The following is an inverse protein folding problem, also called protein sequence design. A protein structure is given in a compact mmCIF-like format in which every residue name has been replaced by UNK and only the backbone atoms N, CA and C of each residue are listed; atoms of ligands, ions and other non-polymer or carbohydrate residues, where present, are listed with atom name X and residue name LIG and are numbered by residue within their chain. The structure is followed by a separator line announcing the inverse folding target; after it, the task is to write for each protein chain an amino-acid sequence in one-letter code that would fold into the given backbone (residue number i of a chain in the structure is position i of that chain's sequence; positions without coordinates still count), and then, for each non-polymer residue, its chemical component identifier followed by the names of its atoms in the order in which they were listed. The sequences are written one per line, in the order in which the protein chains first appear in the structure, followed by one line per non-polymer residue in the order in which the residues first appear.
data_IF_178324332969
#
_entry.id   IF_178324332969
#
_cell.length_a   1.000
_cell.length_b   1.000
_cell.length_c   1.000
_cell.angle_alpha   90.00
_cell.angle_beta   90.00
_cell.angle_gamma   90.00
#
_symmetry.space_group_name_H-M   'P 1'
#
loop_
_entity.id
_entity.type
_entity.pdbx_description
1 polymer ?
#
# COMPACT_ATOMS: atom_id res chain seq x y z
N UNK A 1 -34.84 -14.45 -27.81
CA UNK A 1 -34.92 -13.57 -29.14
C UNK A 1 -33.74 -12.39 -29.11
N UNK A 2 -33.33 -12.67 -30.48
CA UNK A 2 -31.79 -11.35 -30.63
C UNK A 2 -30.94 -11.63 -30.07
N UNK A 3 -29.03 -12.00 -30.57
CA UNK A 3 -29.42 -12.08 -32.31
C UNK A 3 -28.05 -11.43 -32.17
N UNK A 4 -27.46 -12.45 -33.10
CA UNK A 4 -25.63 -12.28 -33.14
C UNK A 4 -24.99 -10.85 -33.92
N UNK A 5 -23.93 -10.39 -33.75
CA UNK A 5 -23.19 -9.70 -34.50
C UNK A 5 -21.40 -9.50 -33.81
N UNK A 6 -20.81 -10.42 -35.41
CA UNK A 6 -19.43 -10.29 -34.59
C UNK A 6 -18.50 -9.17 -35.68
N UNK A 7 -17.87 -8.36 -35.28
CA UNK A 7 -16.98 -7.76 -36.28
C UNK A 7 -15.67 -7.39 -35.78
N UNK A 8 -14.79 -8.27 -36.54
CA UNK A 8 -14.01 -8.13 -37.04
C UNK A 8 -12.71 -6.49 -36.62
N UNK A 9 -11.92 -6.46 -36.32
CA UNK A 9 -11.06 -5.48 -36.78
C UNK A 9 -10.09 -5.59 -37.47
N UNK A 10 -9.81 -4.72 -38.47
CA UNK A 10 -8.92 -4.65 -39.92
C UNK A 10 -7.84 -3.83 -39.28
N UNK A 11 -6.95 -4.31 -39.47
CA UNK A 11 -5.37 -3.82 -39.55
C UNK A 11 -5.36 -2.98 -40.81
N UNK A 12 -5.05 -1.94 -40.41
CA UNK A 12 -4.45 -0.54 -41.46
C UNK A 12 -2.29 -0.73 -41.59
N UNK A 13 -2.25 -1.33 -42.15
CA UNK A 13 -0.61 -1.35 -42.29
C UNK A 13 -1.12 0.14 -43.61
N UNK A 14 -0.22 1.47 -43.26
CA UNK A 14 -0.24 1.85 -44.36
C UNK A 14 1.72 2.14 -45.45
N UNK A 15 1.39 1.71 -46.32
CA UNK A 15 2.43 2.05 -47.73
C UNK A 15 2.62 2.46 -48.32
N UNK A 16 2.91 3.68 -48.31
CA UNK A 16 3.26 4.53 -49.50
C UNK A 16 4.77 3.92 -49.96
N UNK A 17 4.78 4.33 -51.65
CA UNK A 17 5.90 3.63 -52.45
C UNK A 17 6.62 4.80 -52.52
N UNK A 18 8.28 4.12 -53.45
CA UNK A 18 9.05 5.10 -54.08
C UNK A 18 10.16 4.85 -54.38
N UNK A 19 10.67 4.08 -55.34
CA UNK A 19 12.00 3.95 -55.89
C UNK A 19 12.31 4.63 -57.16
N UNK A 20 13.69 4.82 -57.44
CA UNK A 20 14.97 3.93 -57.35
C UNK A 20 16.02 4.67 -57.96
N UNK A 21 17.19 4.08 -57.99
CA UNK A 21 18.51 3.92 -58.34
C UNK A 21 19.49 5.32 -58.02
N UNK A 22 20.77 4.51 -57.86
CA UNK A 22 22.35 5.75 -57.71
C UNK A 22 23.75 4.36 -57.56
N UNK A 23 24.56 4.67 -57.79
CA UNK A 23 25.35 3.94 -57.33
C UNK A 23 26.50 4.87 -56.81
N UNK A 24 27.18 4.19 -56.83
CA UNK A 24 28.72 4.10 -56.15
C UNK A 24 30.00 5.75 -55.87
N UNK A 25 30.58 5.32 -54.29
CA UNK A 25 32.20 5.46 -54.11
C UNK A 25 32.60 5.29 -52.64
N UNK A 26 33.15 5.16 -52.34
CA UNK A 26 34.14 4.69 -51.46
C UNK A 26 34.75 6.05 -51.37
N UNK A 27 35.12 5.97 -49.17
CA UNK A 27 36.15 6.45 -49.22
C UNK A 27 36.34 6.30 -47.14
N UNK A 28 37.38 5.49 -47.10
CA UNK A 28 37.57 4.93 -45.58
C UNK A 28 38.21 6.10 -44.60
N UNK A 29 37.61 5.91 -43.50
CA UNK A 29 38.86 6.02 -42.71
C UNK A 29 38.12 5.55 -41.03
N UNK A 30 38.97 4.50 -40.77
CA UNK A 30 39.39 4.01 -39.09
C UNK A 30 39.57 4.73 -38.22
N UNK A 31 38.57 4.95 -37.19
CA UNK A 31 39.33 4.48 -35.55
C UNK A 31 38.00 4.09 -34.94
N UNK A 32 39.00 2.86 -34.42
CA UNK A 32 37.81 2.06 -33.01
C UNK A 32 39.06 2.24 -32.03
N UNK A 33 38.16 1.29 -31.32
CA UNK A 33 37.02 2.34 -29.94
C UNK A 33 37.63 1.91 -28.15
N UNK A 34 36.81 2.62 -27.59
CA UNK A 34 36.15 1.92 -26.54
C UNK A 34 35.70 2.85 -25.37
N UNK A 35 35.09 2.82 -24.64
CA UNK A 35 34.81 3.77 -23.71
C UNK A 35 32.90 3.87 -23.58
N UNK A 36 32.00 2.79 -24.33
CA UNK A 36 30.76 2.87 -23.93
C UNK A 36 30.51 2.10 -22.34
N UNK A 37 30.56 2.80 -21.30
CA UNK A 37 30.18 2.63 -20.32
C UNK A 37 28.55 2.33 -20.37
N UNK A 38 28.45 1.10 -20.33
CA UNK A 38 27.39 0.59 -20.25
C UNK A 38 26.93 0.42 -18.71
N UNK A 39 26.30 1.67 -18.70
CA UNK A 39 25.90 2.05 -17.13
C UNK A 39 24.79 0.62 -16.96
N UNK A 40 25.05 -0.15 -16.02
CA UNK A 40 24.11 -1.08 -15.79
C UNK A 40 23.17 -0.34 -14.98
N UNK A 41 21.69 -0.50 -15.35
CA UNK A 41 20.59 0.32 -14.68
C UNK A 41 20.69 -0.92 -13.13
N UNK A 42 20.88 -0.05 -12.42
CA UNK A 42 20.93 -1.50 -11.07
C UNK A 42 19.63 -0.76 -10.41
N UNK A 43 18.78 -1.50 -10.92
CA UNK A 43 17.26 -1.85 -10.87
C UNK A 43 16.79 -1.11 -8.99
N UNK A 44 16.57 0.09 -9.13
CA UNK A 44 16.23 1.08 -7.93
C UNK A 44 15.22 0.17 -7.19
N UNK A 45 15.68 -0.72 -6.05
CA UNK A 45 14.57 -1.56 -5.12
C UNK A 45 13.67 -0.41 -4.70
N UNK A 46 12.05 -0.71 -4.87
CA UNK A 46 11.66 0.06 -4.22
C UNK A 46 11.27 -0.24 -2.47
N UNK A 47 11.41 0.68 -1.77
CA UNK A 47 11.36 0.07 -0.35
C UNK A 47 10.36 -0.46 -0.42
N UNK A 48 10.38 -1.30 1.06
CA UNK A 48 8.74 -1.67 1.67
C UNK A 48 8.53 -0.82 2.40
N UNK A 49 7.14 -1.28 2.92
CA UNK A 49 6.78 -0.36 3.66
C UNK A 49 6.98 -0.10 5.33
N UNK A 50 8.13 -0.83 5.58
CA UNK A 50 8.75 -0.92 6.80
C UNK A 50 9.63 -0.14 7.02
N UNK A 51 10.77 -0.36 5.90
CA UNK A 51 12.12 0.95 5.45
C UNK A 51 11.46 2.01 5.16
N UNK A 52 10.15 2.34 4.31
CA UNK A 52 9.73 3.29 4.63
C UNK A 52 9.46 4.28 5.94
N UNK A 53 8.49 3.43 6.60
CA UNK A 53 8.36 3.82 8.29
C UNK A 53 9.50 4.35 8.98
N UNK A 54 10.78 3.59 8.18
CA UNK A 54 12.07 3.72 9.35
C UNK A 54 12.33 5.14 8.97
N UNK A 55 11.94 5.43 7.81
CA UNK A 55 12.69 6.83 6.96
C UNK A 55 11.87 7.87 7.89
N UNK A 56 10.12 7.76 8.01
CA UNK A 56 9.39 8.47 7.87
C UNK A 56 9.87 8.68 9.57
N UNK A 57 10.11 8.33 10.39
CA UNK A 57 10.32 8.40 12.08
C UNK A 57 11.52 8.88 11.79
N UNK A 58 12.49 8.71 11.22
CA UNK A 58 13.78 9.46 11.34
C UNK A 58 13.71 10.86 10.96
N UNK A 59 12.90 11.39 9.83
CA UNK A 59 12.88 12.42 9.03
C UNK A 59 11.75 13.53 10.01
N UNK A 60 10.68 13.20 10.48
CA UNK A 60 9.85 13.49 10.56
C UNK A 60 9.80 13.68 12.41
N UNK A 61 10.25 13.26 12.94
CA UNK A 61 11.07 12.94 14.53
C UNK A 61 9.63 12.36 15.05
N UNK A 62 8.63 11.76 14.62
CA UNK A 62 7.34 11.46 15.32
C UNK A 62 7.76 10.57 16.20
N UNK A 63 6.64 10.30 17.09
CA UNK A 63 6.89 9.23 18.12
C UNK A 63 5.81 7.80 17.52
N UNK A 64 6.31 6.81 17.49
CA UNK A 64 6.05 5.07 17.21
C UNK A 64 4.63 5.42 17.27
N UNK A 65 3.56 5.76 18.69
CA UNK A 65 2.38 6.27 18.95
C UNK A 65 1.20 7.04 18.35
N UNK A 66 2.33 7.92 17.57
CA UNK A 66 1.63 8.75 16.40
C UNK A 66 1.47 8.54 15.08
N UNK A 67 1.80 7.45 14.79
CA UNK A 67 2.01 6.69 13.72
C UNK A 67 1.56 5.36 13.71
N UNK A 68 0.42 5.02 12.65
CA UNK A 68 -0.49 3.92 12.45
C UNK A 68 -0.30 3.04 11.09
N UNK A 69 -0.61 1.82 10.81
CA UNK A 69 -0.01 1.48 9.78
C UNK A 69 -1.11 0.43 9.30
N UNK A 70 -1.81 0.49 8.20
CA UNK A 70 -2.57 -0.67 7.46
C UNK A 70 -4.01 -0.95 8.87
N UNK A 71 -4.31 0.35 9.29
CA UNK A 71 -6.21 0.21 9.72
C UNK A 71 -6.94 0.14 8.99
N UNK A 72 -7.27 -0.85 9.17
CA UNK A 72 -9.03 -1.30 9.04
C UNK A 72 -9.79 -0.18 9.30
N UNK A 73 -10.32 0.91 8.44
CA UNK A 73 -11.73 1.93 8.87
C UNK A 73 -12.92 1.54 8.10
N UNK A 74 -14.10 1.16 9.48
CA UNK A 74 -15.31 0.79 9.01
C UNK A 74 -15.99 1.84 8.26
N UNK A 75 -16.86 1.73 6.87
CA UNK A 75 -17.35 2.51 6.27
C UNK A 75 -18.32 3.32 6.88
N UNK A 76 -19.40 4.14 6.73
CA UNK A 76 -20.12 5.15 7.35
C UNK A 76 -21.46 3.60 7.81
N UNK A 77 -21.55 2.81 7.07
CA UNK A 77 -22.70 1.98 7.43
C UNK A 77 -22.40 0.81 8.18
N UNK A 78 -20.82 0.57 8.13
CA UNK A 78 -19.83 -0.90 9.53
C UNK A 78 -20.42 -1.62 8.74
N UNK A 79 -20.60 -2.05 7.17
CA UNK A 79 -20.69 -3.07 6.24
C UNK A 79 -19.71 -3.64 6.16
N UNK A 80 -18.40 -2.41 5.64
CA UNK A 80 -17.34 -2.91 5.16
C UNK A 80 -16.28 -2.10 5.90
N UNK A 81 -14.76 -2.80 5.72
CA UNK A 81 -13.89 -2.13 6.10
C UNK A 81 -12.86 -1.83 5.15
N UNK A 82 -12.19 -0.84 4.93
CA UNK A 82 -11.22 -0.36 3.95
C UNK A 82 -9.78 0.10 4.82
N UNK A 83 -8.77 -0.58 4.07
CA UNK A 83 -7.52 -0.11 4.51
C UNK A 83 -6.91 1.16 3.88
N UNK A 84 -6.82 2.04 5.18
CA UNK A 84 -5.49 3.39 5.36
C UNK A 84 -4.26 2.75 5.76
N UNK A 85 -2.73 2.73 4.40
CA UNK A 85 -1.77 2.33 4.69
C UNK A 85 -0.86 3.12 5.80
N UNK A 86 -1.28 4.16 5.66
CA UNK A 86 -0.54 4.80 6.83
C UNK A 86 -1.29 6.31 7.53
N UNK A 87 -1.60 6.26 9.16
CA UNK A 87 -1.97 7.40 9.23
C UNK A 87 -1.68 7.80 10.13
N UNK A 88 -0.89 9.38 10.37
CA UNK A 88 -0.06 10.14 10.96
C UNK A 88 -0.93 11.09 11.68
N UNK A 89 -0.74 11.59 12.92
CA UNK A 89 -0.94 11.76 14.10
C UNK A 89 -0.31 13.41 14.53
N UNK A 90 -0.62 14.85 14.34
CA UNK A 90 0.46 15.56 14.40
C UNK A 90 -0.90 16.95 14.88
N UNK A 91 -0.47 17.80 15.63
CA UNK A 91 -1.20 18.98 15.78
C UNK A 91 -2.12 19.46 14.68
N UNK A 92 -1.36 19.32 13.34
CA UNK A 92 -2.53 19.50 12.29
C UNK A 92 -3.34 19.62 12.08
N UNK A 93 -3.49 17.79 12.56
CA UNK A 93 -4.48 17.04 12.09
C UNK A 93 -3.83 15.58 11.79
N UNK A 94 -4.84 15.27 11.12
CA UNK A 94 -5.12 13.38 11.13
C UNK A 94 -4.90 13.17 9.84
N UNK A 95 -3.40 12.99 8.99
CA UNK A 95 -2.94 12.69 8.03
C UNK A 95 -3.37 11.17 7.27
N UNK A 96 -4.41 10.85 6.57
CA UNK A 96 -4.53 9.79 5.81
C UNK A 96 -3.97 9.45 4.68
N UNK A 97 -2.94 8.37 4.51
CA UNK A 97 -2.52 8.28 3.87
C UNK A 97 -2.12 7.22 3.05
N UNK A 98 -2.62 6.91 1.82
CA UNK A 98 -2.33 5.53 0.90
C UNK A 98 -1.05 5.88 -0.03
N UNK A 99 -0.53 4.37 0.22
CA UNK A 99 0.91 4.52 -0.22
C UNK A 99 1.05 3.48 -1.56
N UNK A 100 1.74 4.36 -2.44
CA UNK A 100 1.72 3.81 -4.16
C UNK A 100 3.19 3.08 -4.09
N UNK A 101 3.44 1.97 -4.49
CA UNK A 101 4.62 1.67 -5.20
C UNK A 101 4.35 1.72 -6.84
N UNK A 102 3.59 2.72 -7.51
CA UNK A 102 3.52 2.53 -9.31
C UNK A 102 5.19 3.16 -9.43
N UNK A 103 5.21 2.65 -10.70
CA UNK A 103 5.95 2.72 -11.79
C UNK A 103 5.65 3.74 -12.99
N UNK A 104 6.52 4.40 -13.68
CA UNK A 104 5.83 5.10 -14.69
C UNK A 104 5.23 6.53 -15.16
N UNK A 105 4.56 6.90 -15.66
CA UNK A 105 3.74 7.90 -16.01
C UNK A 105 2.01 7.55 -15.37
N UNK A 106 1.62 8.32 -14.58
CA UNK A 106 0.41 8.70 -13.79
C UNK A 106 -0.70 9.68 -14.70
N UNK A 107 -1.18 9.40 -15.26
CA UNK A 107 -2.25 10.26 -15.59
C UNK A 107 -3.87 10.48 -15.59
N UNK A 108 -4.66 11.60 -15.23
CA UNK A 108 -6.09 11.56 -15.39
C UNK A 108 -6.87 12.09 -16.54
N UNK A 109 -6.74 11.13 -17.68
CA UNK A 109 -7.18 11.57 -18.70
C UNK A 109 -9.02 11.78 -18.65
N UNK A 110 -9.17 10.84 -17.77
CA UNK A 110 -10.91 11.26 -17.89
C UNK A 110 -11.17 11.36 -16.00
N UNK A 111 -12.53 12.02 -15.92
CA UNK A 111 -13.01 12.24 -14.48
C UNK A 111 -13.07 10.88 -13.92
N UNK A 112 -12.86 11.11 -12.79
CA UNK A 112 -12.72 9.46 -11.53
C UNK A 112 -12.19 8.44 -12.30
N UNK A 113 -11.02 8.71 -13.31
CA UNK A 113 -10.26 7.38 -13.97
C UNK A 113 -9.19 7.68 -13.94
N UNK A 114 -7.99 7.42 -13.30
CA UNK A 114 -6.08 7.92 -13.63
C UNK A 114 -6.09 6.36 -14.72
N UNK A 115 -4.46 6.61 -14.81
CA UNK A 115 -4.25 5.45 -16.05
C UNK A 115 -2.76 5.74 -15.44
N UNK A 116 -2.10 4.23 -15.10
CA UNK A 116 -0.88 4.01 -14.84
C UNK A 116 -0.16 3.19 -16.39
N UNK A 117 0.71 4.33 -16.99
CA UNK A 117 1.49 3.99 -17.83
C UNK A 117 2.81 3.53 -17.70
N UNK A 118 3.55 2.01 -17.68
CA UNK A 118 5.08 1.62 -17.65
C UNK A 118 5.52 1.35 -19.06
N UNK A 119 6.53 1.91 -19.25
CA UNK A 119 7.22 1.49 -20.98
C UNK A 119 7.96 0.62 -19.66
N UNK A 120 8.51 -0.52 -20.78
CA UNK A 120 9.35 -2.01 -20.50
C UNK A 120 9.96 -1.73 -21.76
N UNK A 121 11.48 -1.43 -21.60
CA UNK A 121 11.93 -1.37 -22.77
C UNK A 121 13.23 -2.62 -22.68
N UNK A 122 12.37 -3.87 -23.63
CA UNK A 122 13.40 -5.20 -24.07
C UNK A 122 14.34 -5.26 -25.08
N UNK A 123 15.41 -5.82 -24.91
CA UNK A 123 16.49 -5.66 -25.93
C UNK A 123 15.66 -5.39 -27.42
N UNK A 124 14.43 -5.51 -27.97
CA UNK A 124 14.57 -5.32 -29.82
C UNK A 124 13.13 -4.80 -29.46
N UNK A 125 12.21 -4.54 -28.40
CA UNK A 125 11.04 -3.80 -28.51
C UNK A 125 10.92 -3.15 -27.05
N UNK A 126 9.77 -1.87 -27.07
CA UNK A 126 9.26 -1.60 -25.97
C UNK A 126 7.89 -1.70 -26.18
N UNK A 127 7.57 -2.48 -24.85
CA UNK A 127 6.22 -3.15 -24.34
C UNK A 127 5.70 -2.06 -23.74
N UNK A 128 4.71 -1.07 -24.10
CA UNK A 128 3.75 -0.07 -23.26
C UNK A 128 2.72 -0.75 -22.38
N UNK A 129 2.33 -0.48 -21.04
CA UNK A 129 1.50 -1.49 -20.21
C UNK A 129 0.75 -0.39 -20.03
N UNK A 130 -0.49 -0.31 -20.28
CA UNK A 130 -1.40 1.19 -19.29
C UNK A 130 -2.47 0.43 -18.45
N UNK A 131 -2.33 0.74 -17.21
CA UNK A 131 -3.66 0.20 -16.82
C UNK A 131 -4.59 1.17 -15.76
N UNK A 132 -5.70 0.65 -16.21
CA UNK A 132 -6.63 1.86 -15.53
C UNK A 132 -7.49 1.50 -14.23
N UNK A 133 -7.16 2.64 -13.53
CA UNK A 133 -7.64 2.90 -12.01
C UNK A 133 -8.50 4.02 -11.86
N UNK A 134 -9.17 3.12 -10.32
CA UNK A 134 -9.92 4.52 -10.33
C UNK A 134 -9.37 5.34 -9.20
N UNK A 135 -9.96 6.77 -9.58
CA UNK A 135 -9.37 7.45 -8.52
C UNK A 135 -9.12 7.45 -7.21
N UNK A 136 -7.51 6.97 -7.12
CA UNK A 136 -7.06 7.05 -5.58
C UNK A 136 -7.14 8.16 -4.39
N UNK A 137 -7.38 8.96 -5.57
CA UNK A 137 -7.34 10.54 -4.47
C UNK A 137 -8.76 10.69 -3.93
N UNK A 138 -9.59 10.20 -4.72
CA UNK A 138 -11.41 10.22 -4.44
C UNK A 138 -11.44 8.97 -3.22
N UNK A 139 -10.64 7.85 -3.87
CA UNK A 139 -10.67 6.77 -2.46
C UNK A 139 -10.17 7.34 -1.22
N UNK A 140 -9.38 7.69 -1.33
CA UNK A 140 -8.64 8.07 0.53
C UNK A 140 -9.37 9.29 0.86
N UNK A 141 -9.70 10.30 0.19
CA UNK A 141 -10.78 10.90 0.63
C UNK A 141 -12.06 10.48 1.09
N UNK A 142 -12.81 9.81 0.70
CA UNK A 142 -13.96 8.79 0.93
C UNK A 142 -13.38 8.16 2.33
N UNK A 143 -11.92 7.63 2.27
CA UNK A 143 -11.44 6.60 3.40
C UNK A 143 -11.41 7.80 4.40
N UNK A 144 -10.76 8.68 4.32
CA UNK A 144 -10.89 10.11 5.65
C UNK A 144 -11.84 10.28 6.04
N UNK A 145 -12.91 10.26 5.50
CA UNK A 145 -14.29 10.90 5.63
C UNK A 145 -14.97 9.62 6.44
N UNK A 146 -14.76 8.75 6.34
CA UNK A 146 -14.96 7.50 6.84
C UNK A 146 -14.52 7.27 8.04
N UNK A 147 -13.11 7.66 8.54
CA UNK A 147 -12.41 7.67 10.03
C UNK A 147 -12.62 8.65 10.47
N UNK A 148 -13.23 9.92 10.01
CA UNK A 148 -13.96 10.99 10.94
C UNK A 148 -15.50 10.79 11.43
N UNK A 149 -15.91 10.54 10.43
CA UNK A 149 -17.38 9.56 10.99
C UNK A 149 -17.21 8.49 12.10
N UNK A 150 -16.23 7.53 12.28
CA UNK A 150 -15.96 6.56 12.70
C UNK A 150 -15.67 7.62 14.14
N UNK A 151 -14.96 8.25 14.27
CA UNK A 151 -14.27 9.26 15.59
C UNK A 151 -15.31 9.59 15.89
N UNK A 152 -16.29 10.20 15.39
CA UNK A 152 -17.61 11.08 15.84
C UNK A 152 -18.13 9.84 16.78
N UNK A 153 -18.49 9.07 15.91
CA UNK A 153 -19.18 7.63 17.19
C UNK A 153 -18.73 7.24 18.25
N UNK A 154 -17.11 7.41 18.00
CA UNK A 154 -16.37 6.85 19.32
C UNK A 154 -16.70 8.05 20.66
N UNK A 155 -17.31 9.07 20.38
CA UNK A 155 -17.34 9.95 21.23
C UNK A 155 -16.20 11.32 20.81
N UNK A 156 -15.65 10.87 19.65
CA UNK A 156 -14.65 12.09 19.74
C UNK A 156 -14.80 12.98 18.17
N UNK A 157 -15.07 14.19 18.69
CA UNK A 157 -15.68 15.53 17.73
C UNK A 157 -14.64 16.22 17.03
N UNK A 158 -13.91 16.39 15.98
CA UNK A 158 -13.30 16.39 15.18
C UNK A 158 -13.27 17.26 14.03
N UNK A 159 -13.01 18.68 13.62
CA UNK A 159 -13.27 18.94 12.39
C UNK A 159 -13.01 18.15 11.33
N UNK A 160 -14.01 17.64 10.49
CA UNK A 160 -13.59 17.06 9.33
C UNK A 160 -12.64 17.64 8.04
N UNK A 161 -12.00 18.96 8.10
CA UNK A 161 -10.72 19.58 7.98
C UNK A 161 -9.59 19.24 8.20
N UNK A 162 -9.74 18.73 9.39
CA UNK A 162 -8.82 18.04 10.06
C UNK A 162 -8.04 16.75 9.85
N UNK A 163 -9.04 16.09 8.91
CA UNK A 163 -8.84 14.99 7.82
C UNK A 163 -7.66 15.05 7.00
N UNK A 164 -6.24 15.10 6.98
CA UNK A 164 -5.90 15.11 5.67
C UNK A 164 -5.46 14.11 4.37
N UNK A 165 -6.15 14.26 3.51
CA UNK A 165 -5.60 12.93 2.76
C UNK A 165 -4.39 13.14 1.89
N UNK A 166 -3.64 12.30 1.48
CA UNK A 166 -2.50 12.51 1.05
C UNK A 166 -2.20 10.62 0.21
N UNK A 167 -1.81 10.77 -0.92
CA UNK A 167 -1.21 9.89 -1.32
C UNK A 167 0.25 10.09 -1.71
N UNK A 168 1.54 8.93 -1.83
CA UNK A 168 2.62 8.86 -1.66
C UNK A 168 2.90 7.90 -2.48
N UNK A 169 3.79 8.21 -3.49
CA UNK A 169 4.44 8.07 -4.09
C UNK A 169 5.82 7.49 -4.15
N UNK A 170 6.01 5.88 -3.74
CA UNK A 170 7.46 5.38 -3.21
C UNK A 170 8.96 5.26 -4.58
N UNK A 171 8.03 4.98 -5.32
CA UNK A 171 8.96 5.09 -6.80
C UNK A 171 9.70 6.40 -7.48
N UNK A 172 11.19 6.11 -7.20
CA UNK A 172 11.43 7.27 -8.06
C UNK A 172 11.45 7.51 -9.49
N UNK A 173 10.93 6.19 -10.06
CA UNK A 173 10.32 6.49 -11.38
C UNK A 173 9.05 6.68 -12.23
N UNK A 174 8.12 6.94 -10.66
CA UNK A 174 6.71 7.82 -10.56
C UNK A 174 6.85 8.81 -10.88
N UNK A 175 6.33 8.86 -12.53
CA UNK A 175 6.15 10.56 -12.85
C UNK A 175 5.05 11.02 -13.17
N UNK A 176 4.32 11.94 -12.04
CA UNK A 176 3.20 12.16 -12.44
C UNK A 176 2.61 13.28 -13.55
N UNK A 177 1.82 13.77 -14.79
CA UNK A 177 1.44 14.59 -15.38
C UNK A 177 1.41 15.66 -14.62
N UNK A 178 1.16 16.82 -15.06
CA UNK A 178 1.01 18.46 -14.83
C UNK A 178 0.17 18.40 -14.13
N UNK A 179 -1.40 18.37 -14.15
CA UNK A 179 -2.41 18.46 -13.51
C UNK A 179 -2.06 17.84 -12.01
N UNK A 180 -1.78 16.18 -12.16
CA UNK A 180 -1.65 16.23 -11.04
C UNK A 180 -0.46 16.57 -10.00
N UNK A 181 0.59 17.17 -10.82
CA UNK A 181 1.60 17.29 -10.14
C UNK A 181 1.10 18.81 -9.20
N UNK A 182 0.01 19.52 -9.62
CA UNK A 182 -0.15 20.79 -8.96
C UNK A 182 -1.06 20.81 -7.91
N UNK A 183 -1.49 18.93 -7.26
CA UNK A 183 -2.29 18.86 -5.96
C UNK A 183 -1.60 18.25 -5.17
N UNK A 184 -1.46 19.57 -3.97
CA UNK A 184 -1.48 19.30 -2.65
C UNK A 184 -1.34 17.94 -1.97
N UNK A 185 -2.04 16.99 -2.49
CA UNK A 185 -2.86 15.84 -1.93
C UNK A 185 -1.66 14.81 -1.66
N UNK A 186 -0.96 15.04 -3.40
CA UNK A 186 0.01 13.95 -3.94
C UNK A 186 1.45 14.24 -3.78
N UNK A 187 2.26 13.59 -3.37
CA UNK A 187 3.52 13.88 -2.98
C UNK A 187 4.05 12.75 -3.34
N UNK A 188 4.79 13.31 -4.74
CA UNK A 188 6.18 12.73 -5.39
C UNK A 188 7.13 12.23 -4.90
N UNK A 189 8.01 11.26 -5.28
CA UNK A 189 8.69 10.52 -4.67
C UNK A 189 10.30 11.64 -4.56
N UNK A 190 10.51 12.85 -4.93
CA UNK A 190 11.18 14.17 -5.20
C UNK A 190 10.48 15.22 -3.77
N UNK A 191 9.44 14.96 -3.78
CA UNK A 191 8.83 15.83 -2.42
C UNK A 191 8.65 15.37 -1.23
N UNK A 192 9.13 14.10 -1.42
CA UNK A 192 9.15 13.31 -0.20
C UNK A 192 9.46 13.76 1.29
N UNK A 193 10.95 13.98 1.10
CA UNK A 193 11.90 14.45 1.97
C UNK A 193 11.24 15.47 2.79
N UNK A 194 11.04 16.67 2.06
CA UNK A 194 10.32 18.08 2.19
C UNK A 194 9.33 18.31 2.56
N UNK A 195 8.05 16.91 2.56
CA UNK A 195 6.89 16.82 2.99
C UNK A 195 6.77 16.43 4.32
N UNK A 196 7.94 15.07 4.58
CA UNK A 196 8.29 14.65 5.83
C UNK A 196 8.89 15.13 7.36
N UNK A 197 9.78 16.70 6.50
CA UNK A 197 10.26 17.43 7.41
C UNK A 197 9.30 18.67 7.89
N UNK A 198 7.64 18.59 6.76
CA UNK A 198 6.69 19.57 7.25
C UNK A 198 6.16 18.80 8.66
N UNK A 199 6.16 17.80 8.35
CA UNK A 199 5.42 17.21 9.16
C UNK A 199 5.95 17.34 10.77
N UNK A 200 7.11 17.62 10.64
CA UNK A 200 8.45 17.48 11.87
C UNK A 200 7.95 18.80 12.63
N UNK A 201 7.70 20.10 11.22
CA UNK A 201 7.85 21.40 11.90
C UNK A 201 6.31 21.46 12.51
N UNK A 202 5.22 21.38 11.93
CA UNK A 202 3.93 21.24 12.70
C UNK A 202 3.85 20.40 14.00
N UNK A 203 4.44 19.22 13.83
CA UNK A 203 4.93 18.77 15.46
C UNK A 203 5.61 19.63 16.43
N UNK A 204 6.56 20.35 16.25
CA UNK A 204 7.61 21.17 17.18
C UNK A 204 6.47 22.52 17.72
N UNK A 205 6.23 23.17 16.56
CA UNK A 205 5.44 24.36 16.67
C UNK A 205 3.93 24.19 17.08
N UNK A 206 3.23 22.66 17.66
CA UNK A 206 2.21 21.84 18.44
C UNK A 206 2.35 22.18 19.55
N UNK A 207 3.79 21.20 19.74
CA UNK A 207 4.32 21.45 21.30
C UNK A 207 4.91 22.97 21.99
N UNK A 208 5.29 23.79 21.25
CA UNK A 208 5.82 25.17 22.17
C UNK A 208 4.11 25.77 22.26
N UNK A 209 3.19 25.81 20.82
CA UNK A 209 1.94 26.44 20.92
C UNK A 209 0.95 25.59 21.99
N UNK A 210 1.57 24.86 22.86
CA UNK A 210 1.16 24.13 23.64
C UNK A 210 -0.06 25.41 25.18
N UNK A 211 0.32 26.35 25.08
CA UNK A 211 -1.02 27.53 25.54
C UNK A 211 -1.88 27.97 25.15
N UNK A 212 -2.03 27.98 23.76
CA UNK A 212 -2.64 28.88 22.77
C UNK A 212 -4.09 27.55 22.90
N UNK A 213 -5.28 27.76 22.77
CA UNK A 213 -6.57 27.54 23.45
C UNK A 213 -7.06 27.18 21.81
N UNK A 214 -7.11 25.79 21.56
CA UNK A 214 -7.33 25.37 20.20
C UNK A 214 -8.83 25.82 19.73
N UNK A 215 -9.52 26.50 20.41
CA UNK A 215 -10.92 26.77 19.71
C UNK A 215 -10.01 28.39 18.63
N UNK A 216 -9.33 28.86 18.54
CA UNK A 216 -8.08 30.12 17.82
C UNK A 216 -7.22 29.66 16.79
N UNK A 217 -6.45 28.26 17.11
CA UNK A 217 -5.24 28.07 16.37
C UNK A 217 -5.58 26.98 15.44
N UNK A 218 -6.79 26.64 15.20
CA UNK A 218 -7.51 25.45 14.23
C UNK A 218 -6.70 24.26 14.47
N UNK A 219 -5.79 24.37 15.12
CA UNK A 219 -5.08 22.99 15.95
C UNK A 219 -5.85 21.59 16.65
N UNK A 220 -5.55 20.23 16.57
CA UNK A 220 -6.21 19.44 17.43
C UNK A 220 -5.32 19.83 19.09
N UNK A 221 -6.25 19.58 19.55
CA UNK A 221 -5.56 19.87 21.24
C UNK A 221 -4.91 18.70 21.46
N UNK A 222 -3.92 18.66 22.94
CA UNK A 222 -3.42 17.78 23.77
C UNK A 222 -4.78 16.70 23.92
N UNK A 223 -6.02 16.84 24.48
CA UNK A 223 -7.24 16.16 24.82
C UNK A 223 -7.60 15.28 23.34
N UNK A 224 -7.77 16.13 22.66
CA UNK A 224 -8.09 15.33 21.31
C UNK A 224 -6.90 14.86 20.81
N UNK A 225 -5.62 14.55 20.53
CA UNK A 225 -4.52 14.07 20.22
C UNK A 225 -4.94 12.93 20.97
N UNK A 226 -4.84 12.78 22.29
CA UNK A 226 -5.24 11.56 23.47
C UNK A 226 -5.87 10.78 22.55
N UNK A 227 -7.90 11.42 22.82
CA UNK A 227 -8.80 10.33 22.44
C UNK A 227 -8.39 9.88 20.93
N UNK A 228 -7.79 10.23 19.73
CA UNK A 228 -7.73 9.97 18.65
C UNK A 228 -6.91 8.81 18.82
N UNK A 229 -5.65 8.83 19.24
CA UNK A 229 -4.67 7.90 19.79
C UNK A 229 -5.70 6.59 19.95
N UNK A 230 -6.12 6.98 20.83
CA UNK A 230 -7.04 5.66 21.58
C UNK A 230 -8.37 4.92 21.14
N UNK A 231 -8.63 5.70 20.44
CA UNK A 231 -9.22 5.28 18.81
C UNK A 231 -8.52 4.53 18.23
N UNK A 232 -7.75 5.05 17.79
CA UNK A 232 -6.70 4.25 16.74
C UNK A 232 -5.68 3.03 17.09
N UNK A 233 -5.59 3.12 17.80
CA UNK A 233 -5.40 1.79 19.29
C UNK A 233 -5.96 1.04 19.32
N UNK A 234 -7.19 0.91 19.06
CA UNK A 234 -8.14 0.05 19.16
C UNK A 234 -9.07 -0.43 17.54
N UNK A 235 -8.42 0.00 16.60
CA UNK A 235 -8.74 -0.30 15.23
C UNK A 235 -8.02 -1.59 15.01
N UNK A 236 -8.43 -2.52 14.25
CA UNK A 236 -7.75 -3.71 13.57
C UNK A 236 -7.06 -3.40 12.34
N UNK A 237 -6.04 -4.53 11.98
CA UNK A 237 -5.32 -4.22 10.63
C UNK A 237 -6.29 -6.06 9.85
N UNK A 238 -5.19 -6.21 8.90
CA UNK A 238 -5.93 -7.34 8.07
C UNK A 238 -5.18 -8.43 9.33
N UNK A 239 -5.10 -9.72 9.11
CA UNK A 239 -5.19 -10.74 9.96
C UNK A 239 -4.06 -11.51 8.85
N UNK A 240 -2.80 -11.75 8.82
CA UNK A 240 -1.76 -11.89 7.50
C UNK A 240 -0.93 -13.40 7.79
N UNK A 241 -1.42 -14.25 7.08
CA UNK A 241 -1.00 -15.57 6.99
C UNK A 241 0.47 -15.52 6.05
N UNK A 242 1.54 -15.81 6.43
CA UNK A 242 2.69 -16.04 6.38
C UNK A 242 3.11 -17.86 5.80
N UNK A 243 3.19 -17.73 4.45
CA UNK A 243 3.43 -19.06 3.96
C UNK A 243 4.50 -19.61 4.39
N UNK A 244 4.74 -21.10 4.22
CA UNK A 244 6.46 -21.44 3.67
C UNK A 244 7.05 -21.05 2.32
N UNK A 245 6.39 -20.66 1.86
CA UNK A 245 7.08 -20.26 0.29
C UNK A 245 7.53 -19.01 0.35
N UNK A 246 7.68 -17.81 1.71
CA UNK A 246 7.73 -16.43 2.04
C UNK A 246 7.00 -15.58 1.27
N UNK A 247 5.56 -16.01 0.33
CA UNK A 247 4.57 -15.25 0.37
C UNK A 247 3.20 -14.99 1.44
N UNK A 248 2.68 -14.04 1.47
CA UNK A 248 1.74 -13.31 2.57
C UNK A 248 0.19 -13.43 1.89
N UNK A 249 -0.50 -13.94 2.52
CA UNK A 249 -2.53 -14.16 2.30
C UNK A 249 -2.75 -13.31 3.10
N UNK A 250 -4.03 -11.64 3.22
CA UNK A 250 -4.03 -11.42 4.01
C UNK A 250 -5.47 -11.27 4.05
N UNK A 251 -6.56 -11.01 4.90
CA UNK A 251 -7.69 -11.35 5.06
C UNK A 251 -8.42 -11.52 6.45
N UNK A 252 -9.61 -11.82 6.82
CA UNK A 252 -10.09 -11.74 7.92
C UNK A 252 -10.26 -13.03 8.46
N UNK A 253 -9.45 -13.62 9.37
CA UNK A 253 -9.31 -14.95 10.21
C UNK A 253 -11.18 -15.40 10.27
N UNK A 254 -11.47 -16.84 9.73
CA UNK A 254 -12.48 -16.86 10.51
C UNK A 254 -13.03 -18.02 10.82
N UNK A 255 -11.47 -18.64 11.55
CA UNK A 255 -11.50 -20.13 12.36
C UNK A 255 -10.99 -21.00 11.59
N UNK A 256 -10.33 -21.58 12.31
CA UNK A 256 -9.64 -23.38 11.96
C UNK A 256 -10.56 -24.26 12.66
N UNK A 257 -11.06 -25.32 11.74
CA UNK A 257 -11.38 -26.29 12.38
C UNK A 257 -10.56 -27.00 13.56
N UNK A 258 -11.10 -27.46 14.39
CA UNK A 258 -10.32 -27.94 15.69
C UNK A 258 -9.31 -27.33 16.53
N UNK A 259 -9.38 -25.64 16.38
CA UNK A 259 -8.52 -24.82 17.29
C UNK A 259 -10.00 -24.12 17.76
N UNK A 260 -10.19 -23.70 18.77
CA UNK A 260 -10.91 -22.82 19.38
C UNK A 260 -9.92 -21.34 19.69
N UNK A 261 -9.69 -20.48 19.35
CA UNK A 261 -8.38 -19.49 19.33
C UNK A 261 -9.60 -18.51 19.99
N UNK A 262 -9.18 -17.73 21.02
CA UNK A 262 -9.41 -16.05 21.49
C UNK A 262 -8.11 -15.20 21.15
N UNK A 263 -8.92 -14.41 19.96
CA UNK A 263 -8.23 -13.14 19.34
C UNK A 263 -7.66 -12.20 20.29
N UNK A 264 -8.25 -11.77 21.09
CA UNK A 264 -8.36 -11.09 22.34
C UNK A 264 -6.73 -11.12 22.81
N UNK A 265 -6.11 -12.63 22.99
CA UNK A 265 -5.33 -13.21 23.78
C UNK A 265 -4.45 -13.43 22.87
N UNK A 266 -4.38 -13.88 21.55
CA UNK A 266 -3.53 -14.41 20.59
C UNK A 266 -2.97 -13.69 19.62
N UNK A 267 -1.94 -13.35 20.04
CA UNK A 267 -1.04 -12.19 18.32
C UNK A 267 -0.50 -12.98 17.74
N UNK A 268 0.02 -14.27 18.09
CA UNK A 268 0.88 -15.04 16.80
C UNK A 268 0.45 -16.51 16.75
N UNK A 269 -0.06 -17.06 15.72
CA UNK A 269 -0.12 -18.50 15.49
C UNK A 269 1.04 -18.94 14.94
N UNK A 270 1.47 -20.40 15.20
CA UNK A 270 2.38 -20.82 14.19
C UNK A 270 1.91 -21.77 14.41
N UNK A 271 1.78 -22.64 13.13
CA UNK A 271 2.05 -24.07 12.73
C UNK A 271 3.38 -24.43 12.43
N UNK A 272 3.89 -25.30 13.09
CA UNK A 272 4.85 -25.94 13.33
C UNK A 272 4.66 -27.40 12.82
N UNK A 273 5.43 -28.50 11.72
CA UNK A 273 5.50 -29.94 11.41
C UNK A 273 6.45 -30.35 12.63
N UNK A 274 5.92 -31.46 12.96
CA UNK A 274 6.76 -32.67 13.88
C UNK A 274 7.52 -33.24 12.91
N UNK A 275 8.52 -33.52 13.32
CA UNK A 275 9.89 -33.99 12.06
C UNK A 275 9.61 -35.61 12.23
N UNK A 276 8.49 -36.29 12.33
CA UNK A 276 8.41 -37.79 12.21
C UNK A 276 7.71 -38.29 11.05
N UNK A 277 8.28 -38.29 9.97
CA UNK A 277 7.74 -38.25 8.94
C UNK A 277 7.39 -39.99 8.66
N UNK A 278 7.25 -41.05 9.02
CA UNK A 278 6.92 -41.79 9.08
C UNK A 278 6.13 -42.63 9.98
N UNK A 279 4.97 -41.40 11.44
CA UNK A 279 4.02 -42.21 11.20
C UNK A 279 2.90 -40.82 11.32
N UNK A 280 3.25 -39.43 10.66
CA UNK A 280 2.58 -38.81 10.42
C UNK A 280 1.34 -39.12 9.13
N UNK A 281 1.55 -39.67 8.42
CA UNK A 281 0.88 -39.82 7.13
C UNK A 281 -0.56 -40.98 7.64
N UNK A 282 0.05 -42.17 9.21
CA UNK A 282 -0.76 -42.98 9.10
C UNK A 282 -1.47 -41.96 10.48
N UNK A 283 -0.58 -41.26 11.12
CA UNK A 283 -2.04 -40.19 12.35
C UNK A 283 -3.00 -39.50 11.42
N UNK A 284 -2.59 -39.18 10.28
CA UNK A 284 -3.65 -38.07 9.47
C UNK A 284 -4.95 -39.16 9.41
N UNK A 285 -4.92 -40.20 8.90
CA UNK A 285 -5.58 -41.14 8.59
C UNK A 285 -6.46 -41.66 9.42
N UNK A 286 -6.22 -41.48 10.82
CA UNK A 286 -6.43 -41.58 12.72
C UNK A 286 -7.17 -40.44 12.82
N UNK A 287 -7.05 -39.44 12.11
CA UNK A 287 -7.86 -37.83 12.84
C UNK A 287 -7.30 -37.19 13.66
N UNK A 288 -5.50 -37.50 13.89
CA UNK A 288 -4.80 -37.02 15.17
C UNK A 288 -4.42 -35.37 14.78
N UNK A 289 -4.73 -34.25 15.36
CA UNK A 289 -4.23 -33.09 15.57
C UNK A 289 -3.16 -32.79 15.51
N UNK A 290 -2.55 -31.70 15.04
CA UNK A 290 -0.98 -31.53 15.24
C UNK A 290 -0.89 -30.31 16.49
N UNK A 291 0.31 -30.80 17.16
CA UNK A 291 0.36 -29.94 18.19
C UNK A 291 0.59 -28.75 17.91
N UNK A 292 0.09 -27.49 18.66
CA UNK A 292 -0.02 -26.54 18.78
C UNK A 292 0.65 -25.45 19.78
N UNK A 293 1.45 -25.05 19.62
CA UNK A 293 2.10 -23.88 20.53
C UNK A 293 2.23 -22.10 20.40
N UNK A 294 1.29 -21.85 21.51
CA UNK A 294 1.12 -20.06 21.60
C UNK A 294 1.87 -20.08 22.09
N UNK A 295 2.62 -19.05 21.07
CA UNK A 295 3.66 -18.27 21.40
C UNK A 295 2.90 -16.91 22.16
N UNK A 296 2.61 -16.42 23.12
CA UNK A 296 2.89 -14.75 23.77
C UNK A 296 4.06 -14.17 23.87
N UNK A 297 4.02 -13.24 22.64
CA UNK A 297 4.77 -12.21 22.36
C UNK A 297 4.17 -10.68 22.62
N UNK A 298 4.19 -9.87 23.56
CA UNK A 298 4.16 -9.11 23.62
C UNK A 298 4.77 -7.65 22.30
N UNK A 299 3.90 -7.56 21.61
CA UNK A 299 4.05 -6.49 20.60
C UNK A 299 3.15 -5.22 20.96
N UNK A 300 3.55 -4.47 20.67
CA UNK A 300 2.57 -3.07 21.10
C UNK A 300 1.47 -2.38 19.74
N UNK A 301 1.42 -3.86 18.94
CA UNK A 301 0.15 -3.09 18.18
C UNK A 301 0.05 -4.44 17.23
N UNK A 302 -1.38 -4.93 17.37
CA UNK A 302 -2.05 -6.27 17.00
C UNK A 302 -1.80 -6.46 15.90
N UNK A 303 -0.94 -7.79 15.41
CA UNK A 303 -1.20 -8.37 13.94
C UNK A 303 -0.78 -9.91 14.43
N UNK A 304 -2.07 -10.69 13.83
CA UNK A 304 -2.31 -12.24 13.80
C UNK A 304 -1.52 -12.47 12.62
N UNK A 305 0.18 -12.92 12.96
CA UNK A 305 0.72 -14.14 12.19
C UNK A 305 0.34 -15.25 12.10
N UNK A 306 -0.18 -16.16 10.83
CA UNK A 306 -0.39 -17.19 11.09
C UNK A 306 0.54 -18.01 10.01
N UNK A 307 1.34 -19.07 10.15
CA UNK A 307 2.18 -19.70 9.37
C UNK A 307 1.69 -21.01 8.88
N UNK A 308 1.17 -20.95 7.63
CA UNK A 308 0.82 -22.27 7.07
C UNK A 308 2.13 -23.16 6.19
N UNK A 309 1.93 -24.14 6.44
CA UNK A 309 3.19 -25.01 5.40
C UNK A 309 2.14 -26.34 5.00
N UNK A 310 1.86 -26.46 3.46
CA UNK A 310 0.89 -26.91 2.90
C UNK A 310 1.52 -28.55 2.80
N UNK A 311 0.53 -29.68 2.78
CA UNK A 311 -0.01 -30.29 2.31
C UNK A 311 -1.04 -31.57 2.93
N UNK A 312 -2.48 -31.79 2.76
CA UNK A 312 -3.18 -32.49 3.34
C UNK A 312 -4.68 -31.47 3.92
N UNK A 313 -5.76 -31.83 3.73
CA UNK A 313 -7.06 -31.11 3.65
C UNK A 313 -7.33 -30.71 4.97
N UNK A 314 -6.38 -29.64 5.55
CA UNK A 314 -7.03 -28.90 6.76
C UNK A 314 -7.54 -27.45 6.11
N UNK A 315 -8.65 -27.22 6.07
CA UNK A 315 -9.35 -26.26 5.53
C UNK A 315 -9.23 -24.87 6.44
N UNK A 316 -8.32 -24.23 6.50
CA UNK A 316 -8.02 -22.63 7.34
C UNK A 316 -8.41 -21.71 5.74
N UNK A 317 -10.12 -21.40 5.96
CA UNK A 317 -10.42 -20.02 4.99
C UNK A 317 -10.20 -18.86 5.58
N UNK A 318 -9.41 -18.24 4.36
CA UNK A 318 -9.59 -16.76 4.59
C UNK A 318 -10.10 -16.45 3.09
N UNK A 319 -11.46 -15.81 3.87
CA UNK A 319 -12.29 -15.01 2.78
C UNK A 319 -11.04 -13.75 1.84
N UNK A 320 -10.79 -13.44 0.24
CA UNK A 320 -10.14 -12.70 -0.16
C UNK A 320 -11.45 -11.52 -0.13
N UNK A 321 -11.80 -10.48 -0.08
CA UNK A 321 -12.68 -9.55 -0.57
C UNK A 321 -12.17 -9.28 -1.71
N UNK A 322 -12.86 -9.64 -3.15
CA UNK A 322 -12.42 -9.18 -4.16
C UNK A 322 -13.34 -7.88 -4.55
N UNK A 323 -12.86 -7.02 -4.59
CA UNK A 323 -13.67 -5.55 -5.26
C UNK A 323 -12.60 -4.78 -5.84
#
# INVERSE_FOLDING_TARGET
MFGLGSRLAHMYLSSGPGEPSGSVKSSSRSASPAGLELAKNKEEKIPTLQEFLQHVRRLSGLKKEDMFCNLRIPNQFQTSRQEISLIILTGAGVYCMDVKPWKGVVSAPSPNTWHVQVKEEEQNFTNTSIQQIPDPLQAITIKARDLCSYMQRCGVNIKPTLFLPRILFLSPHCHLDEELRKRKELVSHGDMEMFLRSLREGYITWITDAITPSWISGHLSFRQLGAVRDVLGRLGTWDVVQLSSGAELKGDFQGCQHLALDRQETHLLEFSRGRSLSTDTLWALLGHTPQIVPINIAMPNRQLLTQLCHSGPQSARCLQDAH
#
